data_IF_634330854401
#
_entry.id   IF_634330854401
#
_cell.length_a   1.000
_cell.length_b   1.000
_cell.length_c   1.000
_cell.angle_alpha   90.00
_cell.angle_beta   90.00
_cell.angle_gamma   90.00
#
_symmetry.space_group_name_H-M   'P 1'
#
loop_
_entity.id
_entity.type
_entity.pdbx_description
1 polymer ?
#
# COMPACT_ATOMS: atom_id res chain seq x y z
N UNK A 1 -20.28 35.71 -14.66
CA UNK A 1 -21.42 34.76 -14.13
C UNK A 1 -20.70 33.33 -13.88
N UNK A 2 -19.81 33.43 -12.57
CA UNK A 2 -18.87 32.58 -12.07
C UNK A 2 -19.36 32.01 -11.59
N UNK A 3 -19.21 30.60 -12.06
CA UNK A 3 -19.51 29.22 -11.38
C UNK A 3 -17.92 28.26 -10.99
N UNK A 4 -17.97 28.09 -9.47
CA UNK A 4 -16.63 27.95 -9.22
C UNK A 4 -16.85 26.61 -8.76
N UNK A 5 -16.78 25.56 -9.45
CA UNK A 5 -17.19 24.07 -8.90
C UNK A 5 -15.64 23.80 -7.56
N UNK A 6 -16.01 24.19 -6.94
CA UNK A 6 -15.38 23.67 -4.99
C UNK A 6 -15.33 22.52 -5.14
N UNK A 7 -13.92 21.74 -5.42
CA UNK A 7 -13.46 20.34 -5.31
C UNK A 7 -13.15 20.58 -3.48
N UNK A 8 -14.52 19.86 -2.55
CA UNK A 8 -14.62 19.85 -1.16
C UNK A 8 -13.33 19.54 -1.07
N UNK A 9 -11.88 19.59 -0.77
CA UNK A 9 -10.89 19.21 0.08
C UNK A 9 -11.49 18.39 0.96
N UNK A 10 -11.34 17.06 1.24
CA UNK A 10 -11.85 16.71 2.44
C UNK A 10 -10.63 16.51 3.23
N UNK A 11 -10.62 16.79 4.58
CA UNK A 11 -9.55 17.10 5.81
C UNK A 11 -9.70 15.86 6.36
N UNK A 12 -8.42 15.12 6.52
CA UNK A 12 -7.60 14.17 7.33
C UNK A 12 -8.56 13.35 7.69
N UNK A 13 -9.51 13.52 8.66
CA UNK A 13 -10.10 12.36 9.57
C UNK A 13 -11.03 11.77 8.54
N UNK A 14 -11.28 12.22 7.40
CA UNK A 14 -12.30 11.33 6.35
C UNK A 14 -11.41 10.49 6.14
N UNK A 15 -10.52 10.62 5.75
CA UNK A 15 -9.23 9.49 4.75
C UNK A 15 -9.53 7.83 5.33
N UNK A 16 -9.20 8.11 6.63
CA UNK A 16 -9.18 6.69 7.47
C UNK A 16 -10.33 6.35 7.74
N UNK A 17 -11.87 7.17 8.03
CA UNK A 17 -12.64 6.76 8.21
C UNK A 17 -13.26 6.10 6.74
N UNK A 18 -13.35 6.91 5.58
CA UNK A 18 -13.50 6.01 4.29
C UNK A 18 -12.66 4.74 4.37
N UNK A 19 -11.45 4.50 4.46
CA UNK A 19 -10.67 3.53 4.47
C UNK A 19 -11.40 2.46 5.67
N UNK A 20 -11.60 3.09 6.48
CA UNK A 20 -12.44 1.41 7.58
C UNK A 20 -13.41 1.51 6.78
N UNK A 21 -14.35 2.44 6.80
CA UNK A 21 -15.76 1.77 6.22
C UNK A 21 -15.58 1.14 4.61
N UNK A 22 -14.97 1.37 3.75
CA UNK A 22 -14.47 0.34 2.87
C UNK A 22 -14.06 -1.09 3.24
N UNK A 23 -12.72 -1.12 3.83
CA UNK A 23 -12.11 -2.14 4.44
C UNK A 23 -13.61 -3.22 5.32
N UNK A 24 -14.14 -2.36 5.94
CA UNK A 24 -15.60 -3.31 6.30
C UNK A 24 -15.93 -4.18 5.49
N UNK A 25 -16.32 -2.96 4.84
CA UNK A 25 -17.57 -3.50 3.27
C UNK A 25 -16.91 -5.11 2.53
N UNK A 26 -15.47 -4.39 2.21
CA UNK A 26 -15.19 -5.23 1.44
C UNK A 26 -14.65 -6.79 2.11
N UNK A 27 -14.08 -6.85 3.32
CA UNK A 27 -13.98 -8.12 4.23
C UNK A 27 -15.43 -8.68 4.58
N UNK A 28 -16.53 -7.85 4.50
CA UNK A 28 -17.83 -8.68 4.61
C UNK A 28 -18.47 -9.26 3.11
N UNK A 29 -17.79 -8.77 1.95
CA UNK A 29 -17.96 -9.08 0.32
C UNK A 29 -17.31 -10.00 0.19
N UNK A 30 -15.67 -10.43 0.82
CA UNK A 30 -14.90 -11.76 0.43
C UNK A 30 -15.28 -12.36 1.36
N UNK A 31 -15.97 -12.28 2.46
CA UNK A 31 -16.34 -13.18 3.61
C UNK A 31 -14.89 -13.40 4.68
N UNK A 32 -14.36 -12.14 4.72
CA UNK A 32 -12.95 -12.53 5.05
C UNK A 32 -13.41 -12.11 6.61
N UNK A 33 -12.93 -12.45 7.43
CA UNK A 33 -12.82 -12.31 8.84
C UNK A 33 -11.55 -12.22 9.08
N UNK A 34 -11.40 -10.95 9.94
CA UNK A 34 -10.07 -10.88 10.93
C UNK A 34 -10.50 -9.76 12.05
N UNK A 35 -9.49 -9.94 13.05
CA UNK A 35 -9.44 -9.34 14.40
C UNK A 35 -8.99 -7.99 14.22
N UNK A 36 -10.23 -7.24 15.00
CA UNK A 36 -10.25 -5.70 15.17
C UNK A 36 -8.66 -5.24 15.28
N UNK A 37 -7.81 -5.59 15.31
CA UNK A 37 -6.53 -5.07 15.47
C UNK A 37 -6.02 -5.04 14.00
N UNK A 38 -6.22 -6.35 13.62
CA UNK A 38 -5.82 -6.62 12.32
C UNK A 38 -6.19 -5.67 11.00
N UNK A 39 -7.96 -5.32 11.55
CA UNK A 39 -8.39 -4.52 10.39
C UNK A 39 -7.63 -3.47 10.60
N UNK A 40 -7.36 -2.49 11.90
CA UNK A 40 -6.78 -0.90 12.14
C UNK A 40 -5.68 -0.82 11.77
N UNK A 41 -4.93 -2.32 11.59
CA UNK A 41 -3.37 -1.87 11.28
C UNK A 41 -3.36 -1.80 9.56
N UNK A 42 -4.62 -2.75 8.84
CA UNK A 42 -4.43 -2.45 7.15
C UNK A 42 -5.30 -1.26 7.38
N UNK A 43 -6.26 -0.41 7.67
CA UNK A 43 -6.76 0.90 7.40
C UNK A 43 -5.16 1.87 7.34
N UNK A 44 -4.55 1.23 8.82
CA UNK A 44 -3.40 2.56 8.95
C UNK A 44 -2.58 2.39 7.84
N UNK A 45 -2.07 0.85 7.30
CA UNK A 45 -0.99 0.63 6.29
C UNK A 45 -1.69 1.72 4.96
N UNK A 46 -3.09 1.24 4.53
CA UNK A 46 -3.71 1.96 3.36
C UNK A 46 -3.78 3.87 3.51
N UNK A 47 -3.61 4.45 5.23
CA UNK A 47 -3.55 5.38 5.29
C UNK A 47 -2.24 6.44 5.48
N UNK A 48 -1.32 5.38 5.16
CA UNK A 48 0.18 6.00 5.44
C UNK A 48 0.56 6.06 4.12
N UNK A 49 0.34 5.09 2.78
CA UNK A 49 0.36 4.84 1.95
C UNK A 49 -0.35 5.87 0.60
N UNK A 50 -1.68 6.32 1.08
CA UNK A 50 -2.19 7.75 0.58
C UNK A 50 -0.93 8.91 0.91
N UNK A 51 -0.50 8.95 1.61
CA UNK A 51 0.63 10.41 1.97
C UNK A 51 1.89 10.61 0.80
N UNK A 52 1.81 8.89 -0.27
CA UNK A 52 2.99 8.91 -1.34
C UNK A 52 4.39 9.00 -0.90
N UNK A 53 4.92 9.75 0.61
CA UNK A 53 6.04 10.04 0.69
C UNK A 53 6.83 8.59 1.76
N UNK A 54 5.94 7.54 2.04
CA UNK A 54 6.53 6.75 2.60
C UNK A 54 7.30 5.61 1.68
N UNK A 55 6.38 5.48 0.42
CA UNK A 55 6.66 4.03 -0.31
C UNK A 55 7.96 4.25 -1.30
N UNK A 56 8.33 5.57 -1.62
CA UNK A 56 9.09 6.15 -2.67
C UNK A 56 10.21 5.74 -1.73
N UNK A 57 11.83 5.87 -2.35
CA UNK A 57 12.99 6.22 -1.94
C UNK A 57 13.87 7.01 -2.95
N UNK A 58 14.43 8.13 -2.68
CA UNK A 58 15.28 8.83 -3.67
C UNK A 58 16.70 8.47 -3.79
N UNK A 59 16.75 7.83 -5.55
CA UNK A 59 17.95 7.10 -5.94
C UNK A 59 18.46 8.04 -7.07
N UNK A 60 19.55 8.24 -7.18
CA UNK A 60 20.42 8.79 -8.55
C UNK A 60 19.49 8.75 -9.38
N UNK A 61 19.05 7.70 -9.65
CA UNK A 61 18.01 7.63 -10.98
C UNK A 61 16.24 8.76 -11.12
N UNK A 62 15.79 8.97 -9.80
CA UNK A 62 15.05 9.66 -9.64
C UNK A 62 13.88 9.09 -8.17
N UNK A 63 12.76 9.00 -7.95
CA UNK A 63 12.32 8.45 -7.01
C UNK A 63 11.49 7.36 -7.34
N UNK A 64 11.96 6.53 -6.70
CA UNK A 64 11.42 4.83 -7.31
C UNK A 64 10.62 3.69 -5.84
N UNK A 65 10.03 3.25 -6.22
CA UNK A 65 9.47 1.77 -5.25
C UNK A 65 10.87 1.26 -4.98
N UNK A 66 11.31 0.75 -4.43
CA UNK A 66 12.13 -0.04 -3.76
C UNK A 66 11.85 -1.51 -4.47
N UNK A 67 12.93 -2.10 -5.13
CA UNK A 67 12.54 -3.55 -5.33
C UNK A 67 12.39 -4.55 -3.90
N UNK A 68 11.42 -5.43 -3.55
CA UNK A 68 11.48 -5.88 -2.69
C UNK A 68 12.56 -6.79 -2.18
N UNK A 69 13.51 -7.31 -3.34
CA UNK A 69 14.27 -8.31 -3.11
C UNK A 69 15.69 -7.37 -2.47
N UNK A 70 15.51 -5.83 -2.87
CA UNK A 70 16.66 -5.09 -1.87
C UNK A 70 16.14 -4.76 -0.81
N UNK A 71 14.36 -5.04 -0.19
CA UNK A 71 14.30 -4.73 1.21
C UNK A 71 14.55 -6.07 2.21
N UNK A 72 14.36 -7.26 1.18
CA UNK A 72 14.55 -8.14 1.75
C UNK A 72 15.96 -8.07 2.29
N UNK A 73 17.30 -7.77 1.50
CA UNK A 73 18.51 -7.85 1.78
C UNK A 73 18.40 -6.60 2.84
N UNK A 74 18.45 -5.45 2.80
CA UNK A 74 18.25 -4.70 4.14
C UNK A 74 18.19 -4.97 5.28
N UNK A 75 16.29 -6.41 5.08
CA UNK A 75 16.50 -6.80 6.24
C UNK A 75 17.55 -7.92 7.18
N UNK A 76 17.85 -8.65 5.81
CA UNK A 76 19.36 -9.40 6.04
C UNK A 76 20.65 -8.98 6.75
N UNK A 77 20.43 -7.94 6.15
CA UNK A 77 21.78 -7.01 6.41
C UNK A 77 21.73 -6.23 7.76
N UNK A 78 20.63 -5.76 8.38
CA UNK A 78 20.29 -4.91 9.40
C UNK A 78 21.37 -5.62 10.97
N UNK A 79 21.80 -4.79 11.56
CA UNK A 79 22.34 -4.32 12.44
C UNK A 79 22.05 -5.21 13.83
N UNK A 80 20.87 -4.98 13.89
CA UNK A 80 19.92 -4.88 15.28
C UNK A 80 18.55 -5.51 14.61
N UNK A 81 17.93 -6.78 16.01
CA UNK A 81 16.54 -6.91 15.70
C UNK A 81 15.97 -5.74 15.40
N UNK A 82 15.51 -4.88 16.12
CA UNK A 82 14.70 -3.75 15.70
C UNK A 82 14.74 -3.39 14.49
N UNK A 83 16.19 -2.95 13.67
CA UNK A 83 15.87 -2.58 12.26
C UNK A 83 15.61 -3.91 11.53
N UNK A 84 15.93 -5.08 11.63
CA UNK A 84 15.63 -6.40 10.73
C UNK A 84 13.78 -6.13 10.51
N UNK A 85 13.48 -6.27 11.72
CA UNK A 85 11.77 -5.99 12.28
C UNK A 85 11.15 -4.75 11.62
N UNK A 86 11.67 -3.98 11.39
CA UNK A 86 11.11 -2.51 10.65
C UNK A 86 11.30 -2.68 9.38
N UNK A 87 12.19 -3.27 8.79
CA UNK A 87 12.52 -3.26 7.61
C UNK A 87 11.64 -4.75 6.82
N UNK A 88 11.12 -6.00 7.35
CA UNK A 88 10.23 -7.07 7.59
C UNK A 88 8.89 -6.09 7.30
N UNK A 89 8.74 -5.81 8.39
CA UNK A 89 7.31 -4.90 8.39
C UNK A 89 7.21 -4.04 7.11
N UNK A 90 7.91 -3.32 7.22
CA UNK A 90 7.79 -1.97 5.23
C UNK A 90 7.86 -3.19 4.37
N UNK A 91 8.39 -4.57 4.33
CA UNK A 91 8.91 -5.09 3.32
C UNK A 91 7.20 -5.87 2.49
N UNK A 92 6.33 -6.02 4.01
CA UNK A 92 5.04 -6.62 4.31
C UNK A 92 4.15 -5.94 3.79
N UNK A 93 4.09 -4.55 4.14
CA UNK A 93 3.06 -3.19 3.93
C UNK A 93 3.07 -3.30 2.68
N UNK A 94 4.91 -2.88 2.06
CA UNK A 94 4.68 -2.71 0.39
C UNK A 94 4.01 -3.83 -0.38
N UNK A 95 4.16 -4.82 -0.11
CA UNK A 95 3.82 -5.88 -0.64
C UNK A 95 2.29 -5.92 -0.58
N UNK A 96 1.70 -5.98 0.42
CA UNK A 96 0.02 -6.31 0.81
C UNK A 96 -0.69 -4.62 -0.30
N UNK A 97 0.01 -3.69 0.13
CA UNK A 97 -0.64 -2.51 -0.63
C UNK A 97 -0.84 -2.56 -2.29
N UNK A 98 0.38 -2.81 -3.18
CA UNK A 98 1.26 -3.12 -4.43
C UNK A 98 0.39 -4.28 -5.02
N UNK A 99 0.25 -4.87 -4.11
CA UNK A 99 -0.62 -6.39 -5.06
C UNK A 99 -2.07 -6.24 -4.77
N UNK A 100 -2.62 -5.82 -3.36
CA UNK A 100 -3.97 -5.06 -3.47
C UNK A 100 -4.67 -4.66 -4.54
N UNK A 101 -3.63 -3.09 -4.77
CA UNK A 101 -4.33 -2.19 -5.76
C UNK A 101 -4.02 -2.25 -6.88
N UNK A 102 -3.08 -2.81 -6.97
CA UNK A 102 -2.36 -2.91 -8.84
C UNK A 102 -2.28 -4.38 -9.41
N UNK A 103 -3.34 -5.16 -8.98
CA UNK A 103 -3.42 -6.89 -9.20
C UNK A 103 -4.19 -6.65 -10.89
N UNK A 104 -5.12 -5.98 -10.82
CA UNK A 104 -5.19 -5.97 -12.55
C UNK A 104 -4.70 -5.16 -13.37
N UNK A 105 -3.59 -4.08 -13.33
CA UNK A 105 -2.72 -3.42 -14.01
C UNK A 105 -1.72 -4.57 -13.97
N UNK A 106 -1.37 -5.89 -13.66
CA UNK A 106 -0.35 -6.54 -13.46
C UNK A 106 -0.30 -7.75 -14.69
N UNK A 107 -1.50 -7.75 -15.65
CA UNK A 107 -1.89 -8.60 -16.19
C UNK A 107 -1.15 -9.35 -17.45
N UNK A 108 -0.45 -7.73 -17.49
CA UNK A 108 1.00 -9.03 -18.72
C UNK A 108 1.79 -9.16 -18.08
N UNK A 109 2.25 -9.06 -16.42
CA UNK A 109 3.16 -10.70 -15.91
C UNK A 109 2.59 -10.72 -14.54
N UNK A 110 2.02 -12.18 -14.70
CA UNK A 110 1.12 -12.46 -13.84
C UNK A 110 2.30 -12.82 -12.94
N UNK A 111 3.99 -12.97 -13.00
CA UNK A 111 4.83 -13.53 -12.21
C UNK A 111 4.77 -12.58 -10.99
N UNK A 112 4.62 -11.11 -10.93
CA UNK A 112 4.95 -10.05 -10.53
C UNK A 112 4.15 -10.14 -8.83
N UNK A 113 2.75 -10.53 -9.00
CA UNK A 113 1.73 -10.17 -8.27
C UNK A 113 2.02 -11.79 -6.86
N UNK A 114 2.16 -12.70 -7.83
CA UNK A 114 2.35 -13.87 -6.61
C UNK A 114 4.39 -13.67 -5.97
N UNK A 115 4.50 -13.07 -6.87
CA UNK A 115 6.20 -13.06 -5.93
C UNK A 115 5.58 -11.55 -4.86
N UNK A 116 5.01 -10.19 -4.93
CA UNK A 116 4.27 -9.90 -3.65
C UNK A 116 3.57 -10.52 -2.33
N UNK A 117 2.59 -11.68 -3.33
CA UNK A 117 2.39 -12.22 -2.07
C UNK A 117 3.39 -13.03 -1.23
N UNK A 118 3.69 -13.57 -2.08
CA UNK A 118 5.07 -14.77 -1.18
C UNK A 118 5.79 -13.80 -0.21
N UNK A 119 6.54 -12.79 -0.68
CA UNK A 119 7.35 -11.83 -0.16
C UNK A 119 6.75 -10.95 1.04
N UNK A 120 5.65 -11.02 0.95
CA UNK A 120 4.86 -9.56 2.08
C UNK A 120 4.53 -11.08 2.88
N UNK A 121 4.18 -11.88 2.78
CA UNK A 121 3.23 -12.65 3.68
C UNK A 121 4.65 -13.73 4.41
N UNK A 122 5.49 -13.61 3.77
CA UNK A 122 7.04 -14.30 4.16
C UNK A 122 7.61 -13.13 5.32
N UNK A 123 7.25 -11.98 4.75
CA UNK A 123 7.87 -11.00 5.57
C UNK A 123 7.27 -10.91 7.32
N UNK A 124 5.66 -10.79 7.10
CA UNK A 124 5.21 -10.65 8.08
C UNK A 124 4.93 -12.37 8.95
N UNK A 125 5.35 -13.20 8.70
CA UNK A 125 5.50 -14.27 8.95
C UNK A 125 6.69 -14.61 10.08
N UNK A 126 7.89 -13.92 9.03
CA UNK A 126 8.91 -13.98 9.66
C UNK A 126 8.86 -12.98 11.39
N UNK A 127 8.62 -11.49 10.89
CA UNK A 127 7.99 -10.74 11.75
C UNK A 127 7.36 -10.86 13.13
N UNK A 128 6.11 -12.00 12.86
CA UNK A 128 5.54 -12.68 14.16
C UNK A 128 6.36 -13.59 14.64
N UNK A 129 7.25 -13.85 14.21
CA UNK A 129 7.88 -15.29 14.94
C UNK A 129 9.18 -14.33 15.48
N UNK A 130 9.46 -13.11 15.50
CA UNK A 130 10.70 -12.54 16.12
C UNK A 130 10.03 -11.95 17.37
N UNK A 131 8.60 -11.37 16.87
CA UNK A 131 8.09 -10.57 18.00
C UNK A 131 7.37 -12.14 19.42
N UNK A 132 7.72 -13.03 19.29
CA UNK A 132 6.51 -13.79 19.91
C UNK A 132 7.58 -14.33 20.93
N UNK A 133 8.94 -13.78 21.15
CA UNK A 133 9.67 -13.86 21.85
C UNK A 133 9.78 -12.48 23.03
N UNK A 134 9.07 -11.63 22.74
CA UNK A 134 9.22 -10.39 23.15
C UNK A 134 7.56 -9.69 24.02
N UNK A 135 7.85 -9.70 25.52
CA UNK A 135 6.34 -9.68 26.22
C UNK A 135 5.37 -8.42 25.63
N UNK A 136 6.09 -7.25 24.95
CA UNK A 136 5.76 -6.00 24.51
C UNK A 136 5.11 -6.35 23.20
N UNK A 137 6.01 -7.46 22.37
CA UNK A 137 5.49 -7.98 21.12
C UNK A 137 4.47 -8.84 21.02
N UNK A 138 3.87 -9.28 21.60
CA UNK A 138 3.17 -10.41 21.64
C UNK A 138 1.61 -10.24 20.93
N UNK A 139 1.13 -8.83 21.68
CA UNK A 139 -0.17 -8.67 20.56
C UNK A 139 0.03 -7.86 18.75
N UNK A 140 1.21 -7.59 18.59
CA UNK A 140 1.56 -7.30 17.22
C UNK A 140 1.87 -8.36 16.58
N UNK A 141 2.47 -9.51 17.10
CA UNK A 141 2.95 -10.89 16.65
C UNK A 141 1.62 -11.84 16.16
N UNK A 142 0.42 -11.76 16.94
CA UNK A 142 -1.06 -11.87 16.47
C UNK A 142 -1.30 -11.37 15.05
N UNK A 143 -1.04 -10.09 15.27
CA UNK A 143 -1.34 -9.75 13.80
C UNK A 143 -0.74 -9.55 13.00
N UNK A 144 0.71 -9.46 13.21
CA UNK A 144 1.34 -9.97 12.22
C UNK A 144 1.32 -11.27 11.44
N UNK A 145 0.58 -12.36 12.24
CA UNK A 145 0.80 -13.37 12.09
C UNK A 145 -0.63 -13.72 11.49
N UNK A 146 -1.23 -13.39 11.30
CA UNK A 146 -2.76 -12.86 10.82
C UNK A 146 -2.44 -12.50 9.03
N UNK A 147 -1.83 -11.15 9.43
CA UNK A 147 -1.49 -10.61 7.97
C UNK A 147 -0.94 -12.09 7.26
N UNK A 148 0.15 -12.77 7.74
CA UNK A 148 0.79 -13.64 7.20
C UNK A 148 -0.37 -14.74 6.52
N UNK A 149 -1.04 -15.15 6.91
CA UNK A 149 -1.91 -16.33 6.57
C UNK A 149 -2.86 -16.01 5.90
N UNK A 150 -3.34 -14.74 6.46
CA UNK A 150 -4.62 -14.34 5.42
C UNK A 150 -4.26 -13.19 4.38
N UNK A 151 -2.64 -13.49 3.73
CA UNK A 151 -2.04 -12.51 2.72
C UNK A 151 -3.19 -12.43 1.77
N UNK A 152 -3.45 -13.38 0.85
CA UNK A 152 -3.88 -13.47 -0.33
C UNK A 152 -5.32 -12.68 0.03
N UNK A 153 -5.96 -13.44 0.85
CA UNK A 153 -7.95 -12.37 1.04
C UNK A 153 -7.49 -11.45 1.65
N UNK A 154 -6.64 -10.85 1.85
CA UNK A 154 -6.40 -9.54 2.33
C UNK A 154 -6.20 -8.31 0.75
N UNK A 155 -5.14 -9.40 0.22
CA UNK A 155 -5.08 -8.60 -1.20
C UNK A 155 -6.46 -8.83 -1.99
N UNK A 156 -7.32 -9.60 -1.95
CA UNK A 156 -8.97 -9.63 -2.42
C UNK A 156 -9.57 -8.60 -2.16
N UNK A 157 -9.52 -8.47 -1.01
CA UNK A 157 -10.21 -7.49 -0.37
C UNK A 157 -10.05 -5.82 -0.69
N UNK A 158 -8.16 -5.77 -0.53
CA UNK A 158 -8.01 -4.62 -0.68
C UNK A 158 -8.06 -4.37 -2.54
N UNK A 159 -8.60 -5.36 -3.37
CA UNK A 159 -9.18 -5.42 -4.93
C UNK A 159 -9.90 -4.88 -5.09
N UNK A 160 -10.93 -5.00 -4.30
CA UNK A 160 -12.09 -4.92 -3.62
C UNK A 160 -12.51 -3.64 -3.35
N UNK A 161 -11.66 -2.53 -2.27
CA UNK A 161 -11.50 -1.62 -1.89
C UNK A 161 -11.09 -0.80 -3.13
N UNK A 162 -10.32 -1.04 -3.79
CA UNK A 162 -10.01 -0.29 -4.65
C UNK A 162 -11.07 -0.11 -6.14
N UNK A 163 -11.71 -1.51 -6.46
CA UNK A 163 -12.77 -1.12 -7.26
C UNK A 163 -14.51 -0.65 -6.40
N UNK A 164 -14.82 -0.23 -5.12
CA UNK A 164 -15.66 0.41 -4.35
C UNK A 164 -14.88 1.63 -4.78
N UNK A 165 -13.71 1.97 -4.69
CA UNK A 165 -13.54 3.75 -5.04
C UNK A 165 -13.14 3.70 -6.63
N UNK A 166 -12.77 3.16 -7.84
CA UNK A 166 -13.64 3.57 -8.83
C UNK A 166 -14.52 3.24 -9.25
N UNK A 167 -15.84 3.09 -8.53
CA UNK A 167 -17.32 2.98 -8.50
C UNK A 167 -18.05 4.32 -8.08
N UNK A 168 -17.63 4.85 -7.04
CA UNK A 168 -17.79 6.12 -6.40
C UNK A 168 -17.10 7.36 -6.50
N UNK A 169 -17.85 8.27 -6.86
CA UNK A 169 -17.23 9.96 -6.90
C UNK A 169 -16.11 10.41 -6.38
N UNK A 170 -14.89 9.55 -7.01
CA UNK A 170 -13.34 10.28 -6.72
C UNK A 170 -12.63 9.99 -8.02
N UNK A 171 -13.32 9.38 -9.43
CA UNK A 171 -12.46 8.61 -10.42
C UNK A 171 -11.39 9.30 -10.63
N UNK A 172 -11.19 10.54 -10.96
CA UNK A 172 -9.68 10.58 -11.93
C UNK A 172 -8.32 10.80 -10.99
N UNK A 173 -8.60 10.72 -10.04
CA UNK A 173 -7.27 10.61 -8.64
C UNK A 173 -6.31 9.38 -8.79
N UNK A 174 -6.97 8.25 -8.42
CA UNK A 174 -6.00 6.89 -8.91
C UNK A 174 -5.93 6.55 -9.87
N UNK A 175 -6.73 7.02 -10.83
CA UNK A 175 -6.39 6.26 -12.42
C UNK A 175 -5.46 7.96 -12.74
N UNK A 176 -5.23 8.73 -12.88
CA UNK A 176 -4.35 9.47 -12.53
C UNK A 176 -2.75 9.40 -12.26
N UNK A 177 -3.13 8.95 -10.84
CA UNK A 177 -1.82 8.27 -10.14
C UNK A 177 -0.93 7.28 -11.01
N UNK A 178 -2.06 5.98 -11.64
CA UNK A 178 -1.79 5.21 -12.45
C UNK A 178 -1.18 5.65 -14.01
N UNK A 179 -1.99 6.15 -14.65
CA UNK A 179 -1.45 6.78 -15.86
C UNK A 179 -0.35 7.56 -15.84
N UNK A 180 -0.32 8.60 -14.82
CA UNK A 180 1.70 8.81 -14.53
C UNK A 180 2.53 7.30 -14.63
N UNK A 181 1.93 6.90 -13.51
CA UNK A 181 3.58 6.37 -12.95
C UNK A 181 3.71 4.90 -14.28
N UNK A 182 2.53 4.99 -14.92
CA UNK A 182 2.62 3.89 -16.08
C UNK A 182 3.48 4.89 -17.68
N UNK A 183 3.25 5.89 -17.63
CA UNK A 183 3.62 6.98 -18.73
C UNK A 183 4.66 8.16 -18.66
N UNK A 184 4.86 8.20 -17.43
CA UNK A 184 5.61 9.29 -16.63
C UNK A 184 5.02 10.82 -17.17
N UNK A 185 3.31 10.70 -17.85
CA UNK A 185 2.92 11.84 -18.35
C UNK A 185 2.48 13.22 -17.49
N UNK A 186 3.28 14.11 -17.92
CA UNK A 186 3.64 15.48 -17.17
C UNK A 186 1.91 16.10 -17.31
N UNK A 187 1.04 15.83 -17.96
CA UNK A 187 -0.47 16.32 -18.01
C UNK A 187 -0.98 15.71 -16.63
N UNK A 188 -0.94 13.94 -16.50
CA UNK A 188 -1.62 13.61 -15.38
C UNK A 188 -0.84 13.74 -13.87
N UNK A 189 0.77 14.07 -13.97
CA UNK A 189 1.37 14.60 -12.88
C UNK A 189 0.77 16.02 -12.55
N UNK A 190 0.50 17.14 -13.49
CA UNK A 190 0.01 18.34 -13.00
C UNK A 190 -1.20 18.78 -12.69
N UNK A 191 -2.47 17.20 -13.17
CA UNK A 191 -3.65 17.28 -12.01
C UNK A 191 -3.79 16.75 -10.85
N UNK A 192 -2.75 15.96 -10.63
CA UNK A 192 -2.76 15.47 -9.38
C UNK A 192 -2.01 16.52 -8.47
N UNK A 193 -1.09 17.47 -8.98
CA UNK A 193 -0.81 18.10 -8.02
C UNK A 193 -1.92 19.35 -7.64
N UNK A 194 -2.57 19.44 -8.26
CA UNK A 194 -3.84 20.56 -8.16
C UNK A 194 -4.74 19.90 -7.32
N UNK A 195 -4.83 18.80 -7.30
CA UNK A 195 -5.69 17.79 -6.14
C UNK A 195 -4.99 17.46 -5.12
N UNK A 196 -3.80 18.22 -5.30
CA UNK A 196 -3.41 18.45 -3.46
C UNK A 196 -2.16 16.69 -3.17
N UNK A 197 -2.56 15.98 -4.67
CA UNK A 197 -1.86 14.68 -4.32
C UNK A 197 0.01 15.14 -5.08
N UNK A 198 0.80 14.73 -4.71
CA UNK A 198 2.27 15.12 -5.10
C UNK A 198 2.83 13.60 -5.40
N UNK A 199 2.59 13.11 -7.24
CA UNK A 199 3.49 11.83 -7.48
C UNK A 199 5.12 11.93 -7.78
N UNK A 200 5.91 11.71 -7.21
CA UNK A 200 7.03 11.13 -7.58
C UNK A 200 7.92 10.10 -8.71
N UNK A 201 8.20 10.86 -9.75
CA UNK A 201 8.23 10.14 -11.11
C UNK A 201 9.46 9.05 -11.12
N UNK A 202 9.71 7.94 -11.30
CA UNK A 202 10.58 6.92 -11.37
C UNK A 202 11.14 6.68 -12.84
N UNK A 203 11.66 7.80 -13.25
CA UNK A 203 12.49 7.71 -14.69
C UNK A 203 11.85 7.97 -16.38
N UNK A 204 12.43 9.03 -16.46
CA UNK A 204 12.55 9.51 -17.93
C UNK A 204 14.02 10.28 -17.81
N UNK A 205 15.11 9.60 -18.08
CA UNK A 205 16.49 10.10 -18.65
C UNK A 205 16.04 10.24 -19.88
N UNK A 206 16.04 11.57 -20.70
CA UNK A 206 16.27 12.13 -22.06
C UNK A 206 17.61 12.81 -22.60
N UNK A 207 18.01 11.93 -23.38
CA UNK A 207 19.58 12.07 -23.47
C UNK A 207 19.99 13.64 -23.82
#
# INVERSE_FOLDING_TARGET
MSDDGSGTVVAVPNLREFFHDSVQKALRNQRVAVDDHTEHYVVNVLTMFARSEELYERTPEGVRLKPLAHMLADASAAQSSQQRDEALRRLGDVSLFIAGFFAQSFARKLVDIDYHIAMGGRAYGTLAENMRYSIRGQAFATVFLELARKFQSLVDVLNDVAEMAYQHTDKDILRLYEIWLKTGSPRAFAILQRLGVAPVNAGRKEH
#
